data_IF_370270152289
#
_entry.id   IF_370270152289
#
_cell.length_a   1.000
_cell.length_b   1.000
_cell.length_c   1.000
_cell.angle_alpha   90.00
_cell.angle_beta   90.00
_cell.angle_gamma   90.00
#
_symmetry.space_group_name_H-M   'P 1'
#
loop_
_entity.id
_entity.type
_entity.pdbx_description
1 polymer ?
#
# COMPACT_ATOMS: atom_id res chain seq x y z
N UNK A 1 -3.42 -46.20 -11.08
CA UNK A 1 -2.28 -45.60 -9.55
C UNK A 1 -2.34 -43.86 -9.96
N UNK A 2 -2.70 -43.23 -9.06
CA UNK A 2 -3.48 -41.89 -8.69
C UNK A 2 -2.03 -41.39 -8.32
N UNK A 3 -1.41 -40.39 -8.41
CA UNK A 3 -0.43 -39.65 -8.42
C UNK A 3 -1.22 -38.93 -7.12
N UNK A 4 -0.59 -38.33 -5.68
CA UNK A 4 -0.71 -37.22 -5.44
C UNK A 4 -0.46 -35.70 -5.85
N UNK A 5 -0.80 -35.07 -6.25
CA UNK A 5 -0.46 -33.69 -6.26
C UNK A 5 -1.05 -32.71 -5.04
N UNK A 6 -0.35 -32.76 -4.00
CA UNK A 6 0.23 -31.76 -3.00
C UNK A 6 1.18 -31.53 -1.89
N UNK A 7 2.60 -31.63 -2.36
CA UNK A 7 3.59 -31.27 -1.97
C UNK A 7 3.34 -30.11 -1.26
N UNK A 8 3.48 -29.76 0.14
CA UNK A 8 3.49 -28.43 0.53
C UNK A 8 4.53 -27.63 0.66
N UNK A 9 4.68 -26.21 -0.49
CA UNK A 9 6.00 -26.21 -1.08
C UNK A 9 6.74 -25.13 0.74
N UNK A 10 7.62 -26.30 0.69
CA UNK A 10 8.76 -26.15 1.79
C UNK A 10 8.71 -24.20 2.49
N UNK A 11 8.62 -24.00 3.55
CA UNK A 11 8.41 -22.90 4.36
C UNK A 11 10.51 -22.15 4.43
N UNK A 12 11.28 -23.45 4.24
CA UNK A 12 12.35 -23.15 4.01
C UNK A 12 12.57 -22.03 2.72
N UNK A 13 12.19 -22.66 1.65
CA UNK A 13 12.66 -22.03 0.25
C UNK A 13 11.94 -20.32 0.63
N UNK A 14 11.26 -20.01 1.22
CA UNK A 14 10.47 -18.28 1.30
C UNK A 14 11.72 -18.05 2.09
N UNK A 15 11.88 -18.94 3.97
CA UNK A 15 12.89 -17.77 4.14
C UNK A 15 14.17 -17.44 3.98
N UNK A 16 15.15 -18.54 2.67
CA UNK A 16 15.85 -17.87 1.89
C UNK A 16 15.79 -16.88 0.98
N UNK A 17 14.49 -16.67 -0.03
CA UNK A 17 14.54 -15.43 -0.50
C UNK A 17 14.13 -14.76 0.00
N UNK A 18 13.09 -14.30 1.18
CA UNK A 18 13.64 -13.07 1.99
C UNK A 18 14.94 -12.83 2.66
N UNK A 19 15.97 -13.61 2.54
CA UNK A 19 16.68 -13.38 3.32
C UNK A 19 18.07 -12.06 2.62
N UNK A 20 17.82 -12.24 1.05
CA UNK A 20 18.48 -11.22 0.68
C UNK A 20 17.91 -9.58 0.00
N UNK A 21 16.38 -9.52 0.53
CA UNK A 21 15.85 -8.08 1.10
C UNK A 21 16.00 -7.09 2.36
N UNK A 22 16.43 -5.98 1.56
CA UNK A 22 16.89 -4.98 3.07
C UNK A 22 15.86 -4.50 3.75
N UNK A 23 14.64 -4.39 3.18
CA UNK A 23 13.68 -3.25 3.02
C UNK A 23 12.09 -4.07 3.81
N UNK A 24 12.30 -5.04 3.00
CA UNK A 24 11.04 -5.88 3.17
C UNK A 24 10.94 -6.68 3.88
N UNK A 25 11.39 -7.50 4.67
CA UNK A 25 11.72 -8.94 5.78
C UNK A 25 10.67 -8.83 6.67
N UNK A 26 10.06 -8.29 7.30
CA UNK A 26 9.28 -8.68 8.25
C UNK A 26 7.59 -8.85 7.58
N UNK A 27 6.99 -8.22 5.93
CA UNK A 27 6.31 -8.37 5.66
C UNK A 27 5.51 -9.78 5.72
N UNK A 28 4.77 -9.89 5.44
CA UNK A 28 3.80 -11.03 5.25
C UNK A 28 2.78 -10.83 4.54
N UNK A 29 2.40 -10.10 4.60
CA UNK A 29 1.16 -9.73 3.43
C UNK A 29 0.97 -8.66 2.63
N UNK A 30 0.46 -8.50 1.16
CA UNK A 30 0.17 -7.40 0.76
C UNK A 30 -0.38 -6.11 1.27
N UNK A 31 -0.77 -6.21 2.22
CA UNK A 31 -0.99 -4.88 3.14
C UNK A 31 -0.02 -4.24 3.62
N UNK A 32 0.88 -5.53 4.75
CA UNK A 32 1.91 -5.00 5.18
C UNK A 32 3.16 -4.87 4.03
N UNK A 33 3.54 -5.29 3.14
CA UNK A 33 4.07 -4.38 2.33
C UNK A 33 3.92 -3.44 1.66
N UNK A 34 2.96 -2.78 1.16
CA UNK A 34 2.19 -1.65 1.09
C UNK A 34 2.84 -0.67 1.76
N UNK A 35 2.38 -1.14 3.28
CA UNK A 35 2.59 -0.11 4.27
C UNK A 35 4.22 0.23 4.45
N UNK A 36 4.46 -0.78 4.46
CA UNK A 36 6.30 -0.69 4.62
C UNK A 36 7.03 0.29 3.44
N UNK A 37 6.62 -0.04 2.26
CA UNK A 37 7.01 0.44 0.57
C UNK A 37 6.71 1.88 1.03
N UNK A 38 5.17 2.55 1.16
CA UNK A 38 5.07 4.22 1.62
C UNK A 38 5.73 4.48 3.28
N UNK A 39 5.99 3.65 3.82
CA UNK A 39 7.21 4.49 4.99
C UNK A 39 8.53 5.00 4.22
N UNK A 40 8.90 3.67 3.22
CA UNK A 40 10.28 3.89 3.14
C UNK A 40 10.63 4.68 1.70
N UNK A 41 9.31 4.89 1.04
CA UNK A 41 9.35 5.87 0.40
C UNK A 41 9.60 7.59 0.79
N UNK A 42 8.81 7.94 1.79
CA UNK A 42 9.23 8.74 2.88
C UNK A 42 10.35 8.84 3.26
N UNK A 43 11.29 7.85 3.89
CA UNK A 43 12.15 7.52 4.26
C UNK A 43 13.67 8.07 3.13
N UNK A 44 13.81 7.72 2.26
CA UNK A 44 14.24 7.47 0.56
C UNK A 44 14.31 8.50 -0.36
N UNK A 45 13.18 8.68 -0.59
CA UNK A 45 12.74 9.38 -1.77
C UNK A 45 13.94 10.68 -1.43
N UNK A 46 14.38 10.98 -2.78
CA UNK A 46 15.50 12.08 -3.36
C UNK A 46 14.68 13.25 -2.90
N UNK A 47 13.50 13.99 -3.06
CA UNK A 47 13.08 15.01 -2.95
C UNK A 47 12.98 15.21 -1.41
N UNK A 48 12.81 14.64 -0.58
CA UNK A 48 12.44 14.07 0.39
C UNK A 48 14.08 14.40 1.57
N UNK A 49 14.70 14.46 0.99
CA UNK A 49 16.07 14.30 0.98
C UNK A 49 16.91 14.83 0.54
N UNK A 50 16.96 16.54 0.47
CA UNK A 50 17.62 16.97 -0.47
C UNK A 50 19.25 17.42 -0.13
N UNK A 51 19.71 16.76 1.51
CA UNK A 51 21.05 16.95 1.53
C UNK A 51 21.80 15.71 1.64
N UNK A 52 20.53 14.30 1.27
CA UNK A 52 21.81 12.89 1.35
C UNK A 52 21.08 12.57 -0.24
N UNK A 53 22.11 12.20 -1.02
CA UNK A 53 22.14 11.35 -2.23
C UNK A 53 21.40 9.95 -1.90
N UNK A 54 20.51 9.64 -1.63
CA UNK A 54 19.59 8.58 -1.33
C UNK A 54 19.24 7.77 -2.50
N UNK A 55 19.60 8.68 -4.13
CA UNK A 55 18.90 7.50 -5.17
C UNK A 55 19.19 5.82 -5.56
N UNK A 56 20.47 5.52 -4.78
CA UNK A 56 20.72 4.48 -5.24
C UNK A 56 19.87 3.34 -4.20
N UNK A 57 19.65 3.71 -2.80
CA UNK A 57 19.01 2.89 -2.01
C UNK A 57 17.37 2.78 -2.12
N UNK A 58 17.16 4.46 -2.55
CA UNK A 58 15.81 4.37 -3.68
C UNK A 58 15.50 3.51 -4.58
N UNK A 59 16.05 3.16 -5.21
CA UNK A 59 16.05 2.28 -6.57
C UNK A 59 16.39 0.66 -5.90
N UNK A 60 17.10 0.57 -5.45
CA UNK A 60 16.87 -0.58 -4.70
C UNK A 60 16.01 -1.35 -3.65
N UNK A 61 15.36 -0.15 -3.04
CA UNK A 61 13.71 -0.59 -2.46
C UNK A 61 13.16 -0.36 -3.37
N UNK A 62 12.29 0.04 -4.20
CA UNK A 62 11.80 -0.06 -5.60
C UNK A 62 11.90 -1.71 -6.19
N UNK A 63 13.09 -2.23 -6.70
CA UNK A 63 13.58 -3.33 -7.10
C UNK A 63 13.11 -4.83 -5.67
N UNK A 64 13.57 -4.26 -4.86
CA UNK A 64 12.64 -4.86 -3.38
C UNK A 64 11.50 -5.00 -3.19
N UNK A 65 10.66 -3.75 -3.82
CA UNK A 65 9.09 -4.32 -3.64
C UNK A 65 8.25 -4.89 -4.69
N UNK A 66 9.12 -4.87 -5.85
CA UNK A 66 9.05 -5.75 -7.27
C UNK A 66 8.31 -6.70 -6.60
N UNK A 67 9.75 -7.30 -6.25
CA UNK A 67 10.36 -8.61 -6.22
C UNK A 67 9.22 -9.19 -4.46
N UNK A 68 9.12 -8.47 -3.75
CA UNK A 68 8.28 -8.72 -2.62
C UNK A 68 6.93 -8.68 -3.24
N UNK A 69 6.44 -7.92 -4.16
CA UNK A 69 4.72 -7.85 -4.07
C UNK A 69 4.69 -9.41 -5.16
N UNK A 70 5.11 -10.23 -5.95
CA UNK A 70 4.99 -11.42 -6.38
C UNK A 70 4.81 -12.51 -5.44
N UNK A 71 5.48 -12.62 -4.43
CA UNK A 71 5.43 -13.48 -3.07
C UNK A 71 4.37 -13.30 -2.31
N UNK A 72 4.20 -12.34 -2.34
CA UNK A 72 2.90 -11.44 -1.31
C UNK A 72 1.82 -10.99 -1.46
N UNK A 73 1.30 -10.43 -3.08
CA UNK A 73 0.32 -9.91 -3.61
C UNK A 73 -1.03 -11.17 -3.50
N UNK A 74 -1.27 -12.11 -2.92
CA UNK A 74 -2.72 -12.79 -3.01
C UNK A 74 -3.02 -12.76 -1.91
N UNK A 75 -1.90 -12.71 -0.55
CA UNK A 75 -1.59 -12.84 1.08
C UNK A 75 -2.16 -12.24 1.75
N UNK A 76 -3.26 -12.21 2.42
CA UNK A 76 -3.70 -10.95 3.13
C UNK A 76 -4.05 -12.39 4.61
N UNK A 77 -4.65 -10.69 5.28
CA UNK A 77 -5.06 -11.16 6.98
C UNK A 77 -6.18 -10.77 7.12
N UNK A 78 -7.09 -11.02 7.87
CA UNK A 78 -8.49 -10.24 7.98
C UNK A 78 -8.08 -9.74 10.01
N UNK A 79 -9.50 -9.42 10.07
CA UNK A 79 -9.17 -8.62 11.75
C UNK A 79 -8.68 -9.49 12.98
N UNK A 80 -8.64 -11.04 12.70
CA UNK A 80 -8.75 -11.67 13.68
C UNK A 80 -7.67 -12.31 13.61
N UNK A 81 -6.46 -12.29 12.57
CA UNK A 81 -5.29 -12.66 12.06
C UNK A 81 -5.49 -14.01 11.48
N UNK A 82 -6.41 -13.81 11.11
CA UNK A 82 -6.22 -15.27 10.25
C UNK A 82 -5.86 -15.24 8.49
N UNK A 83 -5.34 -15.53 8.02
CA UNK A 83 -4.63 -15.30 6.64
C UNK A 83 -5.72 -16.14 5.87
N UNK A 84 -5.59 -15.37 4.77
CA UNK A 84 -6.34 -15.72 3.60
C UNK A 84 -5.58 -15.56 2.37
N UNK A 85 -6.04 -15.91 1.00
CA UNK A 85 -5.58 -15.70 0.17
C UNK A 85 -6.49 -14.71 -0.98
N UNK A 86 -6.43 -14.09 -2.00
CA UNK A 86 -7.20 -13.45 -2.80
C UNK A 86 -6.67 -12.75 -3.86
N UNK A 87 -7.11 -13.45 -5.02
CA UNK A 87 -5.97 -12.84 -6.32
C UNK A 87 -6.48 -11.14 -6.07
N UNK A 88 -5.64 -10.66 -6.64
CA UNK A 88 -5.58 -9.52 -7.11
C UNK A 88 -5.22 -9.12 -8.78
N UNK A 89 -5.28 -7.59 -9.40
CA UNK A 89 -5.00 -7.46 -10.63
C UNK A 89 -4.06 -6.31 -10.85
N UNK A 90 -3.81 -6.01 -9.49
CA UNK A 90 -2.80 -4.86 -9.45
C UNK A 90 -1.37 -5.17 -9.79
N UNK A 91 -0.76 -3.86 -10.48
CA UNK A 91 0.72 -4.30 -10.46
C UNK A 91 1.15 -3.24 -9.50
N UNK A 92 2.75 -3.76 -9.15
CA UNK A 92 3.30 -2.47 -8.17
C UNK A 92 3.44 -1.50 -8.62
N UNK A 93 4.12 -1.29 -9.83
CA UNK A 93 4.01 -0.08 -10.41
C UNK A 93 2.63 1.15 -10.49
N UNK A 94 1.96 0.37 -10.30
CA UNK A 94 0.78 1.04 -10.60
C UNK A 94 0.74 1.88 -8.88
N UNK A 95 0.87 1.19 -8.15
CA UNK A 95 0.48 1.76 -6.60
C UNK A 95 1.87 2.81 -6.56
N UNK A 96 3.71 2.16 -6.90
CA UNK A 96 4.43 2.96 -6.62
C UNK A 96 4.30 4.61 -7.50
N UNK A 97 3.69 4.88 -8.86
CA UNK A 97 2.71 5.91 -9.41
C UNK A 97 2.36 6.63 -8.73
N UNK A 98 1.35 5.96 -8.00
CA UNK A 98 0.24 6.79 -7.28
C UNK A 98 1.10 7.12 -5.95
N UNK A 99 1.90 6.57 -5.60
CA UNK A 99 2.48 7.28 -4.04
C UNK A 99 2.95 8.25 -4.43
N UNK A 100 4.07 8.22 -5.39
CA UNK A 100 5.29 9.07 -5.63
C UNK A 100 4.65 10.13 -6.22
N UNK A 101 2.89 10.70 -6.93
CA UNK A 101 2.57 11.63 -6.75
C UNK A 101 1.98 12.13 -6.14
N UNK A 102 1.11 11.87 -4.78
CA UNK A 102 0.46 11.79 -3.69
C UNK A 102 1.39 12.30 -2.63
N UNK A 103 2.90 11.64 -2.46
CA UNK A 103 3.64 12.38 -1.51
C UNK A 103 4.16 14.19 -1.41
N UNK A 104 4.05 14.59 -3.07
CA UNK A 104 4.15 16.06 -3.45
C UNK A 104 3.21 16.51 -2.67
N UNK A 105 1.81 16.44 -2.68
CA UNK A 105 0.37 17.21 -2.57
C UNK A 105 0.31 17.19 -0.92
N UNK A 106 0.48 18.80 -0.66
CA UNK A 106 0.74 19.40 0.61
C UNK A 106 -0.55 19.10 1.39
N UNK A 107 -1.12 19.14 2.89
CA UNK A 107 -2.37 18.99 3.66
C UNK A 107 -2.95 18.25 3.58
N UNK A 108 -2.90 16.78 2.45
CA UNK A 108 -3.38 15.48 2.17
C UNK A 108 -2.84 14.27 3.36
N UNK A 109 -3.99 13.50 3.59
CA UNK A 109 -3.80 12.32 4.85
C UNK A 109 -4.45 11.40 3.47
N UNK A 110 -3.36 10.07 3.23
CA UNK A 110 -3.10 9.17 2.29
C UNK A 110 -3.03 7.81 3.67
N UNK A 111 -4.69 6.71 3.50
CA UNK A 111 -4.35 5.78 4.44
C UNK A 111 -5.09 4.66 3.47
N UNK A 112 -4.19 3.58 4.36
CA UNK A 112 -4.51 2.38 3.35
C UNK A 112 -5.72 1.61 4.49
N UNK A 113 -6.32 0.82 3.95
CA UNK A 113 -7.13 -0.18 4.56
C UNK A 113 -7.70 -1.08 3.73
N UNK A 114 -6.94 -2.41 4.27
CA UNK A 114 -7.00 -3.36 3.34
C UNK A 114 -6.17 -2.82 2.00
N UNK A 115 -6.70 -3.20 0.53
CA UNK A 115 -6.25 -2.96 -0.27
C UNK A 115 -6.95 -1.78 -1.00
N UNK A 116 -7.75 -0.80 -0.17
CA UNK A 116 -8.13 -0.16 -0.71
C UNK A 116 -7.17 1.64 -0.13
N UNK A 117 -7.16 2.40 -0.74
CA UNK A 117 -6.42 4.14 -0.76
C UNK A 117 -6.94 4.73 -0.52
N UNK A 118 -7.30 5.70 0.90
CA UNK A 118 -8.32 6.48 0.96
C UNK A 118 -7.32 7.92 0.75
N UNK A 119 -7.63 8.89 0.27
CA UNK A 119 -7.29 9.96 0.41
C UNK A 119 -8.53 10.97 1.08
N UNK A 120 -8.07 12.32 2.16
CA UNK A 120 -8.57 12.76 2.69
C UNK A 120 -7.88 14.35 3.33
N UNK A 121 -8.35 15.38 3.67
CA UNK A 121 -7.57 16.58 4.08
C UNK A 121 -7.85 17.35 3.18
N UNK A 122 -6.52 18.46 3.07
CA UNK A 122 -7.47 19.48 1.78
C UNK A 122 -7.35 19.13 0.46
N UNK A 123 -7.88 17.94 0.05
CA UNK A 123 -8.41 17.27 -1.56
C UNK A 123 -8.40 18.47 -2.63
N UNK A 124 -9.31 19.53 -1.83
CA UNK A 124 -9.85 20.78 -3.20
C UNK A 124 -8.83 21.05 -3.87
N UNK A 125 -7.57 21.82 -3.53
CA UNK A 125 -6.73 22.10 -3.84
C UNK A 125 -6.00 21.03 -5.43
N UNK A 126 -6.40 19.90 -5.19
CA UNK A 126 -5.43 18.82 -5.51
C UNK A 126 -6.00 17.91 -6.28
N UNK A 127 -7.61 18.15 -6.50
CA UNK A 127 -8.72 17.43 -7.13
C UNK A 127 -8.19 16.99 -8.27
N UNK A 128 -8.00 17.72 -9.04
CA UNK A 128 -8.00 17.38 -10.79
C UNK A 128 -6.51 16.25 -10.78
N UNK A 129 -5.45 16.87 -10.14
CA UNK A 129 -4.87 15.22 -9.96
C UNK A 129 -5.29 14.16 -9.33
N UNK A 130 -5.39 14.60 -8.46
CA UNK A 130 -6.21 13.33 -7.47
C UNK A 130 -6.95 11.94 -8.47
N UNK A 131 -7.83 12.94 -9.38
CA UNK A 131 -8.91 12.79 -10.16
C UNK A 131 -8.23 11.81 -11.26
N UNK A 132 -6.83 12.41 -11.90
CA UNK A 132 -6.31 12.27 -12.87
C UNK A 132 -5.58 10.41 -12.34
N UNK A 133 -5.21 10.40 -11.04
CA UNK A 133 -4.51 8.85 -10.35
C UNK A 133 -6.02 7.71 -10.39
N UNK A 134 -7.24 8.17 -11.05
CA UNK A 134 -8.00 7.08 -11.16
C UNK A 134 -8.93 7.02 -9.83
N UNK A 135 -8.87 7.96 -9.01
CA UNK A 135 -9.55 8.23 -7.43
C UNK A 135 -11.18 8.84 -7.44
N UNK A 136 -12.14 8.63 -6.76
CA UNK A 136 -13.31 8.62 -7.01
C UNK A 136 -13.60 9.12 -5.67
N UNK A 137 -14.79 10.18 -5.83
CA UNK A 137 -14.72 11.09 -4.60
C UNK A 137 -16.12 9.98 -3.75
N UNK A 138 -16.08 9.43 -2.52
CA UNK A 138 -17.03 9.36 -1.81
C UNK A 138 -17.94 10.10 -0.97
N UNK A 139 -19.11 10.77 -1.38
CA UNK A 139 -19.72 11.85 -0.56
C UNK A 139 -20.12 11.39 0.90
N UNK A 140 -20.42 10.39 0.95
CA UNK A 140 -20.66 9.54 2.79
C UNK A 140 -19.48 9.68 3.33
N UNK A 141 -18.35 9.60 3.06
CA UNK A 141 -16.98 9.04 3.78
C UNK A 141 -16.51 10.90 3.64
N UNK A 142 -16.82 11.61 2.85
CA UNK A 142 -15.73 12.81 2.46
C UNK A 142 -14.30 12.92 2.25
N UNK A 143 -14.18 11.65 1.73
CA UNK A 143 -12.87 11.47 1.10
C UNK A 143 -12.93 10.64 -0.54
N UNK A 144 -11.64 10.91 -1.09
CA UNK A 144 -11.47 10.37 -2.34
C UNK A 144 -10.31 8.80 -2.13
N UNK A 145 -11.22 7.72 -2.78
CA UNK A 145 -10.92 6.35 -2.61
C UNK A 145 -10.23 5.98 -4.52
N UNK A 146 -9.33 4.86 -4.04
CA UNK A 146 -8.98 4.05 -5.43
C UNK A 146 -8.77 2.53 -4.66
N UNK A 147 -9.43 1.57 -5.49
CA UNK A 147 -9.19 0.31 -5.64
C UNK A 147 -9.28 -0.35 -7.01
N UNK A 148 -8.01 -1.29 -7.16
CA UNK A 148 -7.65 -1.31 -8.49
C UNK A 148 -9.11 -2.76 -9.00
N UNK A 149 -8.72 -3.62 -8.16
CA UNK A 149 -9.68 -4.63 -8.31
C UNK A 149 -11.37 -4.23 -8.61
N UNK A 150 -12.37 -5.45 -9.35
CA UNK A 150 -13.31 -4.92 -9.49
C UNK A 150 -14.40 -5.59 -8.26
N UNK A 151 -15.33 -4.53 -7.64
CA UNK A 151 -16.05 -4.32 -5.91
C UNK A 151 -17.29 -4.12 -6.80
N UNK A 152 -17.98 -4.92 -5.91
CA UNK A 152 -19.17 -5.37 -6.23
C UNK A 152 -19.64 -5.32 -5.02
N UNK A 153 -20.35 -3.83 -4.54
CA UNK A 153 -21.19 -3.63 -3.05
C UNK A 153 -22.34 -4.99 -2.97
N UNK A 154 -21.93 -5.77 -1.75
CA UNK A 154 -23.36 -6.43 -1.49
C UNK A 154 -23.88 -6.49 -0.94
N UNK A 155 -23.53 -5.26 -0.37
CA UNK A 155 -24.70 -4.68 1.43
C UNK A 155 -25.49 -3.34 0.23
N UNK A 156 -26.73 -3.11 0.79
CA UNK A 156 -27.48 -1.43 0.84
C UNK A 156 -26.64 -0.93 1.28
N UNK A 157 -26.51 -1.14 2.67
CA UNK A 157 -25.88 -0.23 3.49
C UNK A 157 -24.39 0.27 3.27
N UNK A 158 -24.01 1.39 3.72
CA UNK A 158 -22.71 1.81 3.51
C UNK A 158 -21.68 1.78 5.00
N UNK A 159 -20.96 1.07 4.89
CA UNK A 159 -19.60 0.77 6.07
C UNK A 159 -19.44 2.27 6.16
N UNK A 160 -19.10 2.66 7.57
CA UNK A 160 -18.44 3.94 7.87
C UNK A 160 -16.95 3.64 7.94
N UNK A 161 -16.21 4.70 7.87
CA UNK A 161 -14.65 4.58 7.76
C UNK A 161 -14.23 3.95 8.87
N UNK A 162 -15.18 4.33 10.18
CA UNK A 162 -14.60 3.46 11.46
C UNK A 162 -14.80 1.95 11.57
N UNK A 163 -16.32 1.50 11.24
CA UNK A 163 -16.03 0.14 10.78
C UNK A 163 -14.90 -0.51 9.61
N UNK A 164 -14.91 0.50 8.68
CA UNK A 164 -13.50 -0.05 7.67
C UNK A 164 -12.33 0.00 8.09
N UNK A 165 -12.08 0.71 9.23
CA UNK A 165 -10.72 0.48 9.74
C UNK A 165 -10.59 -0.58 10.76
N UNK A 166 -11.92 -0.90 11.77
CA UNK A 166 -11.91 -1.91 12.17
C UNK A 166 -11.99 -3.11 11.66
N UNK A 167 -12.02 -3.42 10.29
CA UNK A 167 -12.30 -4.99 10.06
C UNK A 167 -11.21 -4.73 8.94
N UNK A 168 -10.58 -3.90 8.46
CA UNK A 168 -9.71 -4.66 7.44
C UNK A 168 -7.81 -3.18 8.24
N UNK A 169 -8.00 -2.78 9.21
CA UNK A 169 -6.77 -2.26 9.73
C UNK A 169 -6.85 -0.97 8.83
N UNK A 170 -5.93 0.05 9.72
CA UNK A 170 -5.70 1.30 8.77
C UNK A 170 -4.01 1.49 9.04
N UNK A 171 -3.69 2.07 8.06
CA UNK A 171 -2.43 2.81 8.42
C UNK A 171 -2.49 4.07 7.55
N UNK A 172 -2.37 5.14 8.58
CA UNK A 172 -2.38 6.74 8.15
C UNK A 172 -0.94 7.31 7.52
N UNK A 173 -0.88 8.16 6.67
CA UNK A 173 0.50 8.80 6.60
C UNK A 173 0.13 10.75 5.72
N UNK A 174 0.28 11.70 6.62
CA UNK A 174 0.27 12.87 6.51
C UNK A 174 0.85 13.35 5.89
N UNK A 175 0.99 14.36 4.63
CA UNK A 175 2.03 14.57 3.92
C UNK A 175 2.26 16.19 4.53
N UNK A 176 1.64 16.88 5.58
CA UNK A 176 2.72 18.30 6.39
C UNK A 176 3.94 17.67 7.28
N UNK A 177 4.02 16.31 7.89
CA UNK A 177 4.76 16.45 9.02
C UNK A 177 6.08 16.19 8.04
N UNK A 178 6.50 16.61 6.52
CA UNK A 178 7.50 16.98 6.11
C UNK A 178 7.93 17.68 6.38
N UNK A 179 6.94 19.12 6.67
CA UNK A 179 7.88 20.75 6.74
C UNK A 179 8.36 20.32 8.31
N UNK A 180 8.11 20.07 9.36
CA UNK A 180 8.63 20.21 10.67
C UNK A 180 10.56 19.58 10.72
N UNK A 181 10.99 18.82 9.85
CA UNK A 181 12.54 18.23 9.66
C UNK A 181 13.09 19.21 8.99
N UNK A 182 13.03 20.48 8.66
CA UNK A 182 13.77 21.51 7.71
C UNK A 182 13.84 22.62 8.16
N UNK A 183 13.45 22.96 9.63
CA UNK A 183 13.39 24.39 10.04
C UNK A 183 14.67 23.76 11.77
#
# INVERSE_FOLDING_TARGET
MSIPINAPLTTTTQKERNKNMKHFTNCKTAEDLKQEYKKKVRELHPDCNPDKDTTAEFQQMQEEYTKAWELLKNKHMNAEGEAYEKETTEKPEEFMDILEKLIHLQGIQIELCGSWLWISGNTIAHKDIIKGLGFKWSKNKSAWYYHRDSYRKRSKNSMSMDEIRSLYGSAKFDTEEQQKITA
#
